data_IF_460727547957
#
_entry.id   IF_460727547957
#
_cell.length_a   1.000
_cell.length_b   1.000
_cell.length_c   1.000
_cell.angle_alpha   90.00
_cell.angle_beta   90.00
_cell.angle_gamma   90.00
#
_symmetry.space_group_name_H-M   'P 1'
#
loop_
_entity.id
_entity.type
_entity.pdbx_description
1 polymer ?
#
# COMPACT_ATOMS: atom_id res chain seq x y z
N UNK A 1 8.96 16.12 4.52
CA UNK A 1 8.49 17.53 4.62
C UNK A 1 9.21 18.37 3.15
N UNK A 2 10.30 18.12 3.07
CA UNK A 2 11.56 18.97 1.94
C UNK A 2 10.39 17.90 0.66
N UNK A 3 10.45 16.79 0.37
CA UNK A 3 9.79 16.02 -1.14
C UNK A 3 8.09 16.88 -0.94
N UNK A 4 7.45 16.62 0.08
CA UNK A 4 6.13 17.71 0.37
C UNK A 4 5.89 18.68 -0.57
N UNK A 5 7.10 19.46 -0.27
CA UNK A 5 7.27 20.82 -0.52
C UNK A 5 7.66 21.11 -1.70
N UNK A 6 8.30 20.00 -2.75
CA UNK A 6 8.72 19.60 -4.06
C UNK A 6 7.83 19.47 -4.89
N UNK A 7 6.80 18.63 -4.31
CA UNK A 7 5.20 18.48 -5.04
C UNK A 7 4.20 19.60 -5.33
N UNK A 8 4.35 20.82 -4.28
CA UNK A 8 3.72 21.82 -4.41
C UNK A 8 4.51 22.72 -5.67
N UNK A 9 5.76 22.78 -5.49
CA UNK A 9 6.87 23.61 -6.57
C UNK A 9 6.02 22.90 -7.63
N UNK A 10 6.26 21.27 -7.70
CA UNK A 10 5.48 20.96 -9.04
C UNK A 10 4.16 21.43 -9.86
N UNK A 11 3.28 21.13 -8.81
CA UNK A 11 2.23 21.98 -8.71
C UNK A 11 1.85 23.27 -9.52
N UNK A 12 2.92 23.92 -9.08
CA UNK A 12 3.07 25.74 -8.93
C UNK A 12 3.82 26.08 -10.47
N UNK A 13 4.46 24.63 -11.19
CA UNK A 13 5.02 25.07 -12.47
C UNK A 13 6.35 25.41 -12.19
N UNK A 14 7.18 25.38 -11.06
CA UNK A 14 8.23 25.94 -10.61
C UNK A 14 9.42 24.97 -10.52
N UNK A 15 9.16 23.62 -11.44
CA UNK A 15 10.18 22.80 -11.29
C UNK A 15 11.09 23.15 -12.56
N UNK A 16 12.49 22.56 -12.86
CA UNK A 16 12.69 22.72 -13.99
C UNK A 16 11.98 21.77 -15.31
N UNK A 17 12.19 22.62 -16.46
CA UNK A 17 10.77 22.67 -17.33
C UNK A 17 11.96 22.10 -18.87
N UNK A 18 13.19 22.10 -18.60
CA UNK A 18 14.11 21.70 -19.78
C UNK A 18 14.83 20.07 -19.01
N UNK A 19 14.23 19.59 -20.38
CA UNK A 19 15.18 17.94 -20.10
C UNK A 19 16.90 18.07 -19.46
N UNK A 20 17.37 18.66 -20.14
CA UNK A 20 18.75 18.71 -19.50
C UNK A 20 18.87 18.92 -17.97
N UNK A 21 18.46 20.15 -17.42
CA UNK A 21 18.43 20.73 -16.08
C UNK A 21 17.73 19.30 -15.42
N UNK A 22 16.39 18.55 -15.85
CA UNK A 22 15.68 17.17 -14.86
C UNK A 22 16.90 16.61 -15.45
N UNK A 23 17.70 15.78 -16.42
CA UNK A 23 18.83 15.18 -16.21
C UNK A 23 19.84 15.30 -15.05
N UNK A 24 20.07 16.68 -15.44
CA UNK A 24 21.21 17.47 -14.18
C UNK A 24 20.67 16.82 -12.74
N UNK A 25 19.87 17.28 -12.69
CA UNK A 25 18.93 17.04 -11.18
C UNK A 25 19.40 15.61 -10.70
N UNK A 26 18.52 14.93 -11.93
CA UNK A 26 18.61 13.17 -11.77
C UNK A 26 19.97 12.55 -11.48
N UNK A 27 20.91 13.06 -12.46
CA UNK A 27 21.88 12.51 -12.09
C UNK A 27 22.73 13.45 -10.48
N UNK A 28 22.88 14.38 -10.71
CA UNK A 28 23.27 14.87 -9.36
C UNK A 28 22.60 14.28 -8.16
N UNK A 29 21.35 14.06 -7.95
CA UNK A 29 20.62 12.84 -6.82
C UNK A 29 21.62 12.16 -6.71
N UNK A 30 21.35 10.91 -8.04
CA UNK A 30 21.92 9.76 -7.96
C UNK A 30 23.48 9.85 -7.89
N UNK A 31 24.51 10.77 -8.34
CA UNK A 31 26.18 10.60 -7.81
C UNK A 31 25.74 10.99 -6.46
N UNK A 32 24.94 12.05 -5.52
CA UNK A 32 24.97 12.51 -4.48
C UNK A 32 24.63 11.17 -3.49
N UNK A 33 23.45 10.41 -3.97
CA UNK A 33 23.04 9.09 -3.29
C UNK A 33 23.98 8.27 -3.16
N UNK A 34 24.95 7.80 -4.09
CA UNK A 34 25.78 7.02 -4.65
C UNK A 34 27.32 7.16 -3.59
N UNK A 35 27.46 8.64 -3.55
CA UNK A 35 28.66 9.41 -2.57
C UNK A 35 28.63 9.31 -1.14
N UNK A 36 26.98 9.16 -0.52
CA UNK A 36 26.50 9.14 0.75
C UNK A 36 26.28 7.94 1.29
N UNK A 37 26.03 6.99 0.68
CA UNK A 37 25.55 5.29 1.03
C UNK A 37 27.06 4.75 0.82
N UNK A 38 27.88 4.91 -0.42
CA UNK A 38 29.09 4.33 -1.04
C UNK A 38 30.09 4.17 0.63
N UNK A 39 30.67 5.60 0.34
CA UNK A 39 31.84 6.21 1.53
C UNK A 39 31.54 6.97 1.91
N UNK A 40 30.23 7.76 2.15
CA UNK A 40 29.74 8.61 3.22
C UNK A 40 28.77 7.77 4.30
N UNK A 41 28.89 8.46 5.32
CA UNK A 41 28.31 8.13 7.06
C UNK A 41 27.03 7.31 6.91
N UNK A 42 26.09 7.41 5.21
CA UNK A 42 24.80 6.68 5.27
C UNK A 42 24.98 4.95 5.31
N UNK A 43 24.05 4.08 6.22
CA UNK A 43 24.18 2.96 5.48
C UNK A 43 23.04 2.48 4.30
N UNK A 44 23.78 1.08 4.15
CA UNK A 44 23.02 0.90 2.61
C UNK A 44 21.76 0.70 2.32
N UNK A 45 21.24 0.50 4.25
CA UNK A 45 20.14 -0.16 4.13
C UNK A 45 18.86 1.42 4.02
N UNK A 46 18.01 1.46 3.19
CA UNK A 46 16.66 2.59 3.17
C UNK A 46 15.63 2.49 4.22
N UNK A 47 15.06 1.23 4.08
CA UNK A 47 14.19 0.35 5.04
C UNK A 47 14.43 -0.52 5.92
N UNK A 48 13.94 -0.22 7.26
CA UNK A 48 14.29 -1.03 8.74
C UNK A 48 13.80 -2.62 7.85
N UNK A 49 15.15 -3.68 8.29
CA UNK A 49 14.77 -4.92 8.00
C UNK A 49 14.49 -5.42 9.29
N UNK A 50 13.18 -5.83 9.93
CA UNK A 50 12.53 -6.46 10.52
C UNK A 50 13.68 -7.84 11.27
N UNK A 51 13.36 -7.51 12.46
CA UNK A 51 14.88 -8.85 13.06
C UNK A 51 16.31 -8.27 12.94
N UNK A 52 16.33 -6.99 12.95
CA UNK A 52 18.03 -6.82 12.61
C UNK A 52 17.86 -5.48 13.12
N UNK A 53 19.10 -4.94 13.96
CA UNK A 53 19.77 -3.62 14.74
C UNK A 53 19.93 -3.17 13.73
N UNK A 54 20.06 -3.19 12.34
CA UNK A 54 21.10 -2.62 11.11
C UNK A 54 20.44 -1.09 11.22
N UNK A 55 21.26 -0.14 10.99
CA UNK A 55 21.33 0.83 11.01
C UNK A 55 20.51 1.18 9.53
N UNK A 56 19.51 2.28 9.33
CA UNK A 56 19.12 2.59 8.46
C UNK A 56 18.56 4.17 8.41
N UNK A 57 18.24 4.39 6.38
CA UNK A 57 18.19 5.75 6.68
C UNK A 57 16.54 6.55 6.80
N UNK A 58 15.92 5.61 7.18
CA UNK A 58 14.23 6.25 7.60
C UNK A 58 14.78 6.44 9.01
N UNK A 59 14.83 5.88 9.74
CA UNK A 59 15.05 5.98 11.21
C UNK A 59 15.97 6.93 11.83
N UNK A 60 16.77 8.01 11.87
CA UNK A 60 16.18 9.41 11.32
C UNK A 60 15.87 9.50 9.87
N UNK A 61 15.06 10.13 9.34
CA UNK A 61 14.84 10.55 7.63
C UNK A 61 16.45 11.07 7.40
N UNK A 62 16.91 10.53 6.43
CA UNK A 62 18.42 10.75 6.47
C UNK A 62 18.49 11.81 4.91
N UNK A 63 19.79 12.77 4.63
CA UNK A 63 20.00 13.27 3.72
C UNK A 63 19.81 12.30 2.39
N UNK A 64 20.57 10.87 2.34
CA UNK A 64 20.50 9.61 1.88
C UNK A 64 18.77 9.70 0.31
N UNK A 65 17.43 10.00 1.77
CA UNK A 65 16.49 9.64 0.82
C UNK A 65 16.06 10.82 0.79
N UNK A 66 16.61 12.16 0.52
CA UNK A 66 16.32 13.51 -0.36
C UNK A 66 17.15 13.27 -1.71
N UNK A 67 18.63 12.79 -1.69
CA UNK A 67 19.24 12.35 -2.84
C UNK A 67 18.12 11.55 -3.54
N UNK A 68 17.96 10.76 -2.91
CA UNK A 68 17.03 9.51 -4.25
C UNK A 68 15.71 10.02 -4.32
N UNK A 69 14.97 11.09 -3.52
CA UNK A 69 13.51 11.36 -3.83
C UNK A 69 13.73 12.54 -4.92
N UNK A 70 15.28 13.26 -5.64
CA UNK A 70 15.31 14.18 -6.38
C UNK A 70 15.48 13.23 -7.25
N UNK A 71 16.48 12.33 -7.54
CA UNK A 71 16.46 11.42 -8.49
C UNK A 71 15.42 10.73 -8.93
N UNK A 72 13.99 10.40 -8.04
CA UNK A 72 12.81 9.99 -8.54
C UNK A 72 12.28 11.06 -9.10
N UNK A 73 12.42 12.29 -8.80
CA UNK A 73 11.44 13.34 -9.39
C UNK A 73 11.70 13.63 -10.58
N UNK A 74 13.53 13.98 -10.76
CA UNK A 74 13.72 14.20 -12.00
C UNK A 74 13.27 12.79 -12.91
N UNK A 75 13.36 12.04 -12.73
CA UNK A 75 12.66 10.41 -13.57
C UNK A 75 11.14 10.53 -14.22
N UNK A 76 10.55 11.46 -12.93
CA UNK A 76 9.14 12.10 -13.07
C UNK A 76 8.85 13.06 -14.45
N UNK A 77 9.72 13.78 -13.71
CA UNK A 77 9.67 14.96 -14.81
C UNK A 77 10.03 14.70 -16.61
N UNK A 78 11.09 13.98 -16.47
CA UNK A 78 11.62 13.43 -17.82
C UNK A 78 10.72 12.33 -18.86
N UNK A 79 9.90 11.96 -17.78
CA UNK A 79 8.30 10.71 -17.75
C UNK A 79 7.24 11.03 -18.67
N UNK A 80 7.21 13.23 -18.04
CA UNK A 80 5.70 13.71 -17.75
C UNK A 80 5.28 13.43 -19.14
N UNK A 81 5.93 14.33 -20.21
CA UNK A 81 5.51 14.81 -21.72
C UNK A 81 4.98 13.72 -21.99
N UNK A 82 6.01 12.41 -22.22
CA UNK A 82 5.80 10.46 -22.38
C UNK A 82 4.65 10.41 -21.86
N UNK A 83 4.38 10.52 -20.77
CA UNK A 83 3.07 9.90 -20.13
C UNK A 83 1.66 10.63 -20.24
N UNK A 84 1.92 11.89 -20.61
CA UNK A 84 0.69 12.64 -20.87
C UNK A 84 0.29 12.62 -22.31
N UNK A 85 1.17 11.91 -23.16
CA UNK A 85 1.08 11.60 -24.49
C UNK A 85 0.50 10.20 -24.07
N UNK A 86 0.70 9.55 -23.22
CA UNK A 86 -0.04 8.15 -23.65
C UNK A 86 -1.44 8.39 -22.89
N UNK A 87 -1.40 9.00 -21.90
CA UNK A 87 -2.87 9.52 -21.61
C UNK A 87 -4.01 10.05 -22.38
N UNK A 88 -3.37 10.56 -23.32
CA UNK A 88 -4.39 11.21 -24.17
C UNK A 88 -5.54 9.80 -24.80
N UNK A 89 -4.67 9.07 -24.92
CA UNK A 89 -5.53 7.46 -25.36
C UNK A 89 -6.41 7.08 -24.39
N UNK A 90 -7.75 6.85 -25.13
CA UNK A 90 -8.72 6.57 -23.60
C UNK A 90 -8.62 5.11 -23.29
N UNK A 91 -7.90 4.25 -23.75
CA UNK A 91 -7.76 2.86 -23.20
C UNK A 91 -6.92 2.63 -22.48
N UNK A 92 -5.59 3.65 -22.31
CA UNK A 92 -4.68 4.03 -21.29
C UNK A 92 -5.19 4.77 -20.31
N UNK A 93 -5.61 5.88 -20.64
CA UNK A 93 -6.68 6.78 -19.63
C UNK A 93 -7.25 5.79 -18.21
N UNK A 94 -8.05 5.09 -19.23
CA UNK A 94 -9.48 4.24 -18.62
C UNK A 94 -8.38 3.30 -17.55
N UNK A 95 -7.65 2.71 -18.11
CA UNK A 95 -6.74 1.68 -17.48
C UNK A 95 -6.21 2.37 -16.17
N UNK A 96 -5.91 3.79 -16.16
CA UNK A 96 -5.42 4.01 -14.83
C UNK A 96 -6.20 5.02 -14.46
N UNK A 97 -7.29 5.41 -14.28
CA UNK A 97 -8.35 6.08 -13.74
C UNK A 97 -9.20 5.49 -13.07
N UNK A 98 -9.50 4.13 -13.38
CA UNK A 98 -10.26 3.34 -13.05
C UNK A 98 -9.92 2.54 -11.46
N UNK A 99 -8.93 2.06 -11.39
CA UNK A 99 -7.80 1.56 -10.27
C UNK A 99 -7.81 2.96 -9.36
N UNK A 100 -7.65 3.88 -10.03
CA UNK A 100 -6.95 5.64 -9.23
C UNK A 100 -8.58 6.09 -8.99
N UNK A 101 -9.82 5.52 -9.16
CA UNK A 101 -10.80 6.49 -7.94
C UNK A 101 -11.02 5.17 -7.21
N UNK A 102 -10.14 3.97 -6.76
CA UNK A 102 -10.00 3.35 -5.66
C UNK A 102 -8.65 3.21 -4.99
N UNK A 103 -7.83 4.41 -4.94
CA UNK A 103 -6.25 4.24 -4.59
C UNK A 103 -6.71 4.13 -3.18
N UNK A 104 -7.82 4.94 -2.19
CA UNK A 104 -8.10 4.66 -0.95
C UNK A 104 -7.85 2.74 -0.77
N UNK A 105 -8.88 2.36 -1.62
CA UNK A 105 -8.88 0.91 -0.50
C UNK A 105 -7.71 -0.21 -0.97
N UNK A 106 -6.94 0.12 -2.35
CA UNK A 106 -5.98 -0.04 -2.86
C UNK A 106 -4.57 0.08 -1.99
N UNK A 107 -4.72 1.18 -1.44
CA UNK A 107 -3.92 1.60 -0.47
C UNK A 107 -3.83 0.76 0.81
N UNK A 108 -5.13 1.07 1.66
CA UNK A 108 -5.48 0.16 3.15
C UNK A 108 -5.52 -1.35 2.59
N UNK A 109 -5.65 -1.90 1.95
CA UNK A 109 -5.95 -3.50 1.91
C UNK A 109 -4.33 -3.83 0.78
N UNK A 110 -3.64 -3.75 0.22
CA UNK A 110 -2.67 -4.09 -0.33
C UNK A 110 -1.80 -4.64 0.85
N UNK A 111 -1.38 -4.08 1.76
CA UNK A 111 0.09 -4.63 2.36
C UNK A 111 -1.16 -6.29 3.02
N UNK A 112 -2.37 -6.06 3.38
CA UNK A 112 -3.06 -7.36 3.04
C UNK A 112 -3.42 -8.26 2.35
N UNK A 113 -3.03 -7.90 0.69
CA UNK A 113 -2.87 -8.85 0.05
C UNK A 113 -1.58 -9.68 -0.64
N UNK A 114 -0.69 -8.78 0.00
CA UNK A 114 0.44 -8.91 0.11
C UNK A 114 0.99 -10.10 1.12
N UNK A 115 0.56 -10.08 2.52
CA UNK A 115 0.40 -10.83 3.33
C UNK A 115 -0.24 -11.83 3.26
N UNK A 116 -1.32 -12.24 2.59
CA UNK A 116 -2.26 -13.17 2.21
C UNK A 116 -1.20 -14.38 1.50
N UNK A 117 -0.54 -13.62 0.28
CA UNK A 117 -0.17 -14.15 -0.62
C UNK A 117 1.34 -14.81 0.02
N UNK A 118 1.72 -14.03 1.02
CA UNK A 118 3.33 -14.64 1.83
C UNK A 118 2.73 -15.55 2.73
N UNK A 119 1.82 -15.65 3.31
CA UNK A 119 1.38 -16.68 4.29
C UNK A 119 1.14 -18.01 3.17
N UNK A 120 0.25 -17.73 2.46
CA UNK A 120 0.12 -18.97 1.51
C UNK A 120 1.03 -19.49 0.99
N UNK A 121 2.30 -18.58 0.36
CA UNK A 121 3.07 -19.20 0.27
C UNK A 121 4.41 -20.05 0.90
N UNK A 122 4.68 -19.72 2.11
CA UNK A 122 5.05 -20.01 2.94
C UNK A 122 4.23 -21.25 3.72
N UNK A 123 3.49 -21.41 3.85
CA UNK A 123 2.47 -22.56 3.97
C UNK A 123 2.34 -23.89 3.45
N UNK A 124 2.36 -23.78 1.87
CA UNK A 124 2.49 -24.51 0.97
C UNK A 124 4.11 -24.93 0.14
N UNK A 125 4.62 -24.18 0.67
CA UNK A 125 6.49 -24.48 0.63
C UNK A 125 6.60 -24.07 -1.05
N UNK A 126 5.51 -23.49 -1.44
CA UNK A 126 5.85 -23.53 -3.52
C UNK A 126 6.65 -22.38 -3.42
N UNK A 127 6.79 -21.78 -3.02
CA UNK A 127 7.44 -20.88 -3.48
C UNK A 127 8.89 -20.42 -2.92
N UNK A 128 9.74 -20.10 -3.58
CA UNK A 128 11.30 -20.38 -3.34
C UNK A 128 11.57 -19.27 -2.23
N UNK A 129 12.03 -19.27 -0.73
CA UNK A 129 12.41 -18.32 -0.02
C UNK A 129 13.73 -17.85 -0.73
N UNK A 130 14.24 -16.86 -0.78
CA UNK A 130 15.23 -16.74 -2.37
C UNK A 130 16.26 -15.73 -0.84
N UNK A 131 17.64 -16.24 -0.34
CA UNK A 131 18.23 -15.47 0.29
C UNK A 131 19.06 -13.98 -0.16
N UNK A 132 19.31 -14.37 -1.26
CA UNK A 132 20.23 -13.72 -2.30
C UNK A 132 19.38 -13.35 -3.30
N UNK A 133 19.56 -11.57 -4.00
CA UNK A 133 19.19 -10.85 -5.11
C UNK A 133 19.88 -11.20 -5.80
N UNK A 134 19.28 -12.36 -6.57
CA UNK A 134 20.08 -12.81 -8.21
C UNK A 134 19.08 -13.20 -9.46
N UNK A 135 19.71 -13.20 -10.88
CA UNK A 135 18.82 -13.64 -11.58
C UNK A 135 17.40 -13.85 -11.84
N UNK A 136 17.53 -15.11 -10.56
CA UNK A 136 16.01 -16.35 -10.03
C UNK A 136 14.94 -15.72 -9.52
N UNK A 137 16.11 -14.22 -8.23
CA UNK A 137 15.03 -13.23 -7.87
C UNK A 137 13.92 -12.33 -8.85
N UNK A 138 15.00 -12.08 -9.68
CA UNK A 138 14.53 -10.80 -10.39
C UNK A 138 13.05 -11.16 -11.43
N UNK A 139 13.48 -12.92 -11.60
CA UNK A 139 12.47 -13.74 -13.05
C UNK A 139 11.37 -14.34 -11.80
N UNK A 140 11.33 -14.46 -10.42
CA UNK A 140 10.33 -14.72 -9.91
C UNK A 140 9.57 -13.46 -9.54
N UNK A 141 9.80 -11.99 -9.07
CA UNK A 141 9.21 -11.03 -8.72
C UNK A 141 7.94 -10.42 -9.53
N UNK A 142 8.38 -10.24 -10.89
CA UNK A 142 6.93 -10.50 -11.97
C UNK A 142 5.74 -11.00 -11.48
N UNK A 143 6.13 -12.54 -11.45
CA UNK A 143 5.21 -12.95 -10.89
C UNK A 143 4.60 -13.40 -9.34
N UNK A 144 5.13 -12.91 -8.36
CA UNK A 144 4.91 -12.33 -7.19
C UNK A 144 4.15 -11.20 -7.00
N UNK A 145 4.27 -9.95 -8.02
CA UNK A 145 3.78 -8.94 -8.06
C UNK A 145 1.81 -9.43 -8.59
N UNK A 146 2.20 -9.84 -9.40
CA UNK A 146 1.06 -10.37 -10.25
C UNK A 146 0.10 -11.13 -9.42
N UNK A 147 0.49 -11.85 -8.64
CA UNK A 147 -0.27 -12.70 -7.83
C UNK A 147 -0.80 -11.63 -6.63
N UNK A 148 -0.26 -10.83 -5.93
CA UNK A 148 -0.30 -9.61 -4.71
C UNK A 148 -1.86 -9.24 -5.78
N UNK A 149 -1.31 -8.42 -6.78
CA UNK A 149 -1.80 -7.71 -7.86
C UNK A 149 -3.65 -8.44 -7.94
N UNK A 150 -3.63 -9.74 -7.78
CA UNK A 150 -4.84 -10.37 -8.07
C UNK A 150 -5.66 -10.44 -7.15
N UNK A 151 -4.81 -10.96 -5.69
CA UNK A 151 -5.36 -10.96 -4.35
C UNK A 151 -6.08 -9.47 -4.03
N UNK A 152 -5.54 -8.51 -4.70
CA UNK A 152 -5.83 -7.43 -4.31
C UNK A 152 -6.88 -6.62 -5.29
N UNK A 153 -6.76 -7.11 -6.07
CA UNK A 153 -8.15 -7.01 -7.00
C UNK A 153 -9.09 -7.65 -6.69
N UNK A 154 -9.35 -9.07 -6.02
CA UNK A 154 -10.57 -9.78 -5.76
C UNK A 154 -11.10 -8.67 -4.32
N UNK A 155 -10.03 -8.55 -3.22
CA UNK A 155 -10.47 -7.85 -2.04
C UNK A 155 -10.87 -6.49 -2.52
N UNK A 156 -10.05 -5.65 -3.55
CA UNK A 156 -10.80 -4.08 -4.10
C UNK A 156 -12.24 -4.46 -4.40
N UNK A 157 -12.67 -5.71 -5.40
CA UNK A 157 -13.90 -6.26 -5.76
C UNK A 157 -14.94 -6.20 -4.64
N UNK A 158 -14.55 -6.69 -3.54
CA UNK A 158 -15.20 -7.53 -2.71
C UNK A 158 -15.86 -6.28 -1.68
N UNK A 159 -14.36 -5.11 -1.08
CA UNK A 159 -14.76 -3.98 -0.16
C UNK A 159 -14.68 -2.76 -0.93
N UNK A 160 -14.63 -2.73 -2.40
CA UNK A 160 -15.00 -1.37 -3.00
C UNK A 160 -16.16 -1.30 -2.77
N UNK A 161 -17.25 -1.74 -2.90
CA UNK A 161 -18.67 -1.27 -2.71
C UNK A 161 -18.85 -0.20 -1.60
N UNK A 162 -17.93 -0.43 -0.59
CA UNK A 162 -17.85 0.97 0.52
C UNK A 162 -17.24 1.82 0.46
N UNK A 163 -16.64 2.46 -1.08
CA UNK A 163 -16.23 3.49 -1.23
C UNK A 163 -17.27 4.39 -1.99
N UNK A 164 -18.20 3.79 -2.35
CA UNK A 164 -19.48 4.28 -3.04
C UNK A 164 -20.07 5.61 -2.00
N UNK A 165 -20.24 6.53 -1.98
CA UNK A 165 -20.86 7.76 -1.20
C UNK A 165 -22.49 6.85 -0.91
N UNK A 166 -23.56 6.41 0.11
CA UNK A 166 -24.42 6.35 0.45
C UNK A 166 -25.17 7.34 -0.04
N UNK A 167 -26.68 6.86 -0.69
CA UNK A 167 -27.74 8.36 -1.01
C UNK A 167 -28.14 8.91 -0.06
N UNK A 168 -28.36 10.40 -0.40
CA UNK A 168 -28.44 11.33 0.66
C UNK A 168 -29.77 11.11 1.82
N UNK A 169 -29.55 11.02 3.35
CA UNK A 169 -30.15 10.12 3.96
C UNK A 169 -31.46 11.21 4.21
N UNK A 170 -32.66 11.00 3.91
CA UNK A 170 -34.07 11.91 4.43
C UNK A 170 -33.68 12.94 5.99
N UNK A 171 -33.91 13.44 5.67
CA UNK A 171 -33.57 14.29 7.44
C UNK A 171 -34.84 14.33 8.29
N UNK A 172 -34.47 13.59 9.16
CA UNK A 172 -35.28 13.54 9.97
C UNK A 172 -35.39 12.12 11.12
N UNK A 173 -34.47 11.05 10.58
CA UNK A 173 -34.43 9.83 11.10
C UNK A 173 -34.00 9.37 12.69
N UNK A 174 -34.59 9.55 13.38
CA UNK A 174 -33.91 8.88 15.24
C UNK A 174 -32.84 7.79 14.95
N UNK A 175 -31.74 8.47 15.45
CA UNK A 175 -30.27 7.57 15.56
C UNK A 175 -30.87 6.66 15.84
N UNK A 176 -30.72 5.09 14.99
CA UNK A 176 -30.90 3.48 14.89
C UNK A 176 -30.21 3.19 16.23
N UNK A 177 -30.05 2.51 16.97
CA UNK A 177 -29.64 1.64 17.71
C UNK A 177 -28.46 0.31 16.68
N UNK A 178 -28.28 0.98 15.15
CA UNK A 178 -27.38 0.67 14.02
C UNK A 178 -26.33 2.00 14.59
N UNK A 179 -26.31 3.17 14.97
CA UNK A 179 -24.94 3.73 15.41
C UNK A 179 -24.33 3.53 16.91
N UNK A 180 -24.70 2.78 17.86
CA UNK A 180 -24.14 2.04 18.67
C UNK A 180 -23.51 0.93 18.38
N UNK A 181 -24.21 0.05 17.65
CA UNK A 181 -23.68 -1.38 17.05
C UNK A 181 -22.20 -1.25 16.01
N UNK A 182 -22.81 0.04 15.36
CA UNK A 182 -21.49 0.67 14.47
C UNK A 182 -20.28 1.15 15.16
N UNK A 183 -20.32 1.57 16.31
CA UNK A 183 -19.44 2.01 17.30
C UNK A 183 -18.56 1.22 17.87
N UNK A 184 -19.47 -0.09 18.34
CA UNK A 184 -18.74 -1.28 19.10
C UNK A 184 -17.98 -1.92 17.74
N UNK A 185 -18.60 -2.30 16.75
CA UNK A 185 -18.15 -2.88 15.16
C UNK A 185 -16.44 -1.93 14.79
N UNK A 186 -16.73 -0.87 14.87
CA UNK A 186 -15.40 0.45 14.88
C UNK A 186 -14.73 -0.07 15.90
N UNK A 187 -15.02 -0.28 17.04
CA UNK A 187 -13.78 -0.39 18.21
C UNK A 187 -13.64 -2.13 18.57
N UNK A 188 -14.35 -2.48 18.08
CA UNK A 188 -13.85 -3.91 17.65
C UNK A 188 -12.56 -4.65 16.84
N UNK A 189 -12.50 -3.75 15.73
CA UNK A 189 -11.92 -3.48 14.82
C UNK A 189 -10.57 -3.14 14.89
N UNK A 190 -10.89 -1.73 15.83
CA UNK A 190 -9.74 -1.12 16.14
C UNK A 190 -8.69 -2.06 16.71
N UNK A 191 -9.42 -2.75 17.76
CA UNK A 191 -8.99 -3.66 18.89
C UNK A 191 -8.36 -4.52 18.38
N UNK A 192 -8.32 -5.50 17.42
CA UNK A 192 -8.31 -6.29 16.82
C UNK A 192 -7.26 -6.11 15.65
N UNK A 193 -7.32 -4.98 15.07
CA UNK A 193 -5.71 -4.45 14.36
C UNK A 193 -5.05 -3.48 15.19
N UNK A 194 -5.07 -3.43 16.70
CA UNK A 194 -4.16 -3.02 17.55
C UNK A 194 -3.43 -4.10 18.02
N UNK A 195 -4.31 -5.25 18.15
CA UNK A 195 -3.62 -6.62 18.64
C UNK A 195 -3.03 -6.94 17.93
N UNK A 196 -3.34 -7.02 16.72
CA UNK A 196 -2.56 -7.78 15.50
C UNK A 196 -1.15 -7.15 15.37
N UNK A 197 -0.82 -5.64 15.50
CA UNK A 197 -0.03 -4.87 15.83
C UNK A 197 1.23 -5.43 17.06
N UNK A 198 0.74 -5.21 18.00
CA UNK A 198 1.48 -6.02 18.96
C UNK A 198 1.77 -7.36 19.36
N UNK A 199 0.91 -8.15 18.93
CA UNK A 199 1.17 -9.75 18.99
C UNK A 199 2.07 -10.15 18.19
N UNK A 200 2.26 -9.26 16.96
CA UNK A 200 2.77 -9.75 15.54
C UNK A 200 2.13 -10.60 14.79
N UNK A 201 2.09 -10.85 13.25
CA UNK A 201 1.32 -11.65 12.20
C UNK A 201 1.75 -13.23 12.36
N UNK A 202 2.89 -13.36 12.99
CA UNK A 202 3.48 -15.18 12.84
C UNK A 202 3.99 -15.43 14.17
N UNK A 203 3.48 -16.39 14.84
CA UNK A 203 4.42 -16.89 15.89
C UNK A 203 4.73 -18.70 15.70
N UNK A 204 5.78 -18.20 15.40
CA UNK A 204 5.84 -20.14 15.57
C UNK A 204 5.34 -21.58 16.22
N UNK A 205 4.94 -20.59 17.15
CA UNK A 205 4.16 -21.98 17.91
C UNK A 205 2.72 -22.16 18.23
N UNK A 206 2.42 -21.03 16.95
CA UNK A 206 0.82 -21.23 16.63
C UNK A 206 0.32 -22.30 16.10
N UNK A 207 -0.37 -23.14 15.77
CA UNK A 207 -1.19 -24.63 14.90
C UNK A 207 -1.28 -23.92 13.53
N UNK A 208 -1.32 -22.96 12.88
CA UNK A 208 -1.53 -22.17 11.54
C UNK A 208 -0.72 -21.45 11.21
N UNK A 209 0.41 -21.12 12.39
CA UNK A 209 1.55 -20.25 12.45
C UNK A 209 0.26 -18.23 11.99
N UNK A 210 -0.71 -18.23 11.86
CA UNK A 210 -1.63 -16.80 12.23
C UNK A 210 -2.71 -16.63 13.44
N UNK A 211 -2.70 -16.16 14.02
CA UNK A 211 -2.93 -15.41 15.24
C UNK A 211 -4.87 -15.33 15.18
N UNK A 212 -5.02 -16.81 15.51
CA UNK A 212 -6.50 -16.89 15.60
C UNK A 212 -7.27 -16.07 16.57
N UNK A 213 -6.45 -15.62 17.37
CA UNK A 213 -6.94 -15.10 18.43
C UNK A 213 -7.62 -13.19 18.35
N UNK A 214 -6.91 -13.16 17.29
CA UNK A 214 -7.00 -11.42 16.51
C UNK A 214 -7.89 -11.22 15.77
N UNK A 215 -8.13 -12.36 15.05
CA UNK A 215 -9.13 -12.43 13.20
C UNK A 215 -10.67 -12.71 13.81
N UNK A 216 -11.10 -13.40 15.32
CA UNK A 216 -12.19 -13.19 15.71
C UNK A 216 -12.82 -12.07 15.81
N UNK A 217 -12.41 -11.00 16.91
CA UNK A 217 -12.80 -9.77 16.82
C UNK A 217 -13.15 -9.23 15.92
N UNK A 218 -12.24 -8.91 15.11
CA UNK A 218 -11.89 -8.56 13.63
C UNK A 218 -13.35 -9.04 12.50
N UNK A 219 -13.19 -10.14 12.55
CA UNK A 219 -14.79 -10.66 11.88
C UNK A 219 -16.16 -10.43 12.23
N UNK A 220 -16.15 -10.38 13.87
CA UNK A 220 -17.73 -9.83 14.72
C UNK A 220 -17.47 -8.60 14.14
N UNK A 221 -16.31 -7.76 14.76
CA UNK A 221 -16.59 -6.53 13.83
C UNK A 221 -17.30 -6.30 12.82
N UNK A 222 -16.67 -6.76 11.63
CA UNK A 222 -17.09 -6.76 10.30
C UNK A 222 -18.60 -7.00 10.28
N UNK A 223 -19.05 -8.24 10.73
CA UNK A 223 -20.43 -8.23 11.08
C UNK A 223 -21.46 -7.60 11.55
N UNK A 224 -20.84 -7.09 12.32
CA UNK A 224 -21.93 -5.96 13.63
C UNK A 224 -21.77 -4.65 12.40
N UNK A 225 -20.82 -4.18 11.53
CA UNK A 225 -20.72 -3.67 10.85
C UNK A 225 -21.97 -3.65 9.75
N UNK A 226 -22.74 -4.96 9.34
CA UNK A 226 -23.42 -5.03 8.62
C UNK A 226 -22.79 -5.83 6.96
N UNK A 227 -21.39 -5.54 7.00
CA UNK A 227 -20.99 -5.90 5.82
C UNK A 227 -20.90 -7.32 5.03
N UNK A 228 -21.34 -8.33 5.89
CA UNK A 228 -21.76 -9.92 5.46
C UNK A 228 -23.35 -9.93 5.89
N UNK A 229 -24.00 -9.06 6.11
CA UNK A 229 -25.71 -9.53 6.54
C UNK A 229 -26.62 -9.35 5.76
N UNK A 230 -26.56 -8.37 4.78
CA UNK A 230 -26.98 -8.02 3.50
C UNK A 230 -27.66 -8.93 2.50
N UNK A 231 -26.70 -10.19 2.44
CA UNK A 231 -26.99 -10.95 1.78
C UNK A 231 -27.70 -12.37 2.00
N UNK A 232 -27.70 -12.42 3.25
CA UNK A 232 -28.96 -13.32 3.68
C UNK A 232 -30.43 -12.70 3.91
N UNK A 233 -30.77 -11.63 3.51
CA UNK A 233 -32.07 -10.95 4.02
C UNK A 233 -32.45 -10.45 2.54
N UNK A 234 -31.53 -10.61 1.37
CA UNK A 234 -32.45 -10.61 0.17
C UNK A 234 -32.01 -11.70 -1.00
N UNK A 235 -31.74 -13.06 -0.06
CA UNK A 235 -32.01 -14.43 -0.82
C UNK A 235 -33.16 -14.93 -0.05
N UNK A 236 -34.05 -14.17 0.75
CA UNK A 236 -35.07 -14.76 1.44
C UNK A 236 -36.56 -14.17 0.90
N UNK A 237 -36.39 -13.52 -0.23
CA UNK A 237 -37.55 -12.62 -0.78
C UNK A 237 -37.68 -12.55 -1.96
N UNK A 238 -37.44 -14.06 -2.22
CA UNK A 238 -37.33 -14.66 -3.76
C UNK A 238 -38.49 -16.12 -3.65
#
# INVERSE_FOLDING_TARGET
MLLHQLGYLWADDRLPDRPWQQLALGLGGAAALVVMVGPGPYPLTMVPIAGTDLPNNLNPPSAALVALGLCQLAVALLAHDRVTGWLQDRRVWTAVALPGGRLMTIFLWHQTAMLAVANATILTGVWPLTERVDGSWWATRPLWLLLCAAVLGVLVALVGRFESPPPPRPAGLAPRPAAALAGLGVTLSAGGVGWLVVAGVSDPAMPLRVPLPALVPLAVGLVALGVVGDRLTAAGSR
#
